data_IF_942456982651
#
_entry.id   IF_942456982651
#
_cell.length_a   1.000
_cell.length_b   1.000
_cell.length_c   1.000
_cell.angle_alpha   90.00
_cell.angle_beta   90.00
_cell.angle_gamma   90.00
#
_symmetry.space_group_name_H-M   'P 1'
#
loop_
_entity.id
_entity.type
_entity.pdbx_description
1 polymer ?
#
# COMPACT_ATOMS: atom_id res chain seq x y z
N UNK A 1 27.80 5.13 39.74
CA UNK A 1 27.51 4.09 38.63
C UNK A 1 26.03 4.26 38.20
N UNK A 2 25.84 5.15 36.98
CA UNK A 2 24.56 5.10 36.78
C UNK A 2 24.54 5.67 35.23
N UNK A 3 25.37 5.15 34.41
CA UNK A 3 24.86 5.06 33.13
C UNK A 3 24.62 3.85 32.27
N UNK A 4 24.19 3.11 32.79
CA UNK A 4 22.69 1.95 32.58
C UNK A 4 21.56 2.73 31.65
N UNK A 5 20.86 3.47 33.17
CA UNK A 5 19.31 3.79 32.31
C UNK A 5 19.54 4.67 31.53
N UNK A 6 20.73 5.68 31.18
CA UNK A 6 20.85 6.60 30.01
C UNK A 6 21.03 5.86 28.73
N UNK A 7 22.23 5.01 28.61
CA UNK A 7 22.09 3.70 27.70
C UNK A 7 20.78 2.87 27.06
N UNK A 8 19.80 2.72 27.89
CA UNK A 8 18.65 1.85 27.59
C UNK A 8 17.65 2.93 27.20
N UNK A 9 17.73 4.58 27.48
CA UNK A 9 16.98 5.33 26.87
C UNK A 9 17.28 5.87 25.56
N UNK A 10 18.76 5.99 25.39
CA UNK A 10 19.40 6.12 24.04
C UNK A 10 19.07 5.15 22.83
N UNK A 11 19.12 3.61 23.20
CA UNK A 11 18.46 2.46 22.39
C UNK A 11 16.88 2.55 22.18
N UNK A 12 15.99 3.13 22.76
CA UNK A 12 14.92 2.93 22.25
C UNK A 12 14.40 4.47 21.42
N UNK A 13 14.88 5.41 21.91
CA UNK A 13 15.22 6.35 20.64
C UNK A 13 15.44 5.75 19.69
N UNK A 14 16.73 5.40 19.22
CA UNK A 14 16.93 5.00 17.78
C UNK A 14 16.25 3.83 17.52
N UNK A 15 15.85 3.26 17.91
CA UNK A 15 14.47 1.56 17.44
C UNK A 15 12.94 2.68 17.37
N UNK A 16 12.57 3.46 18.09
CA UNK A 16 11.28 4.05 17.30
C UNK A 16 11.15 5.30 16.02
N UNK A 17 12.96 5.45 15.78
CA UNK A 17 12.83 6.30 14.43
C UNK A 17 12.87 5.39 13.63
N UNK A 18 12.85 3.89 13.75
CA UNK A 18 13.11 3.08 12.64
C UNK A 18 11.77 2.79 11.99
N UNK A 19 10.28 2.88 12.98
CA UNK A 19 9.14 2.78 12.69
C UNK A 19 8.78 3.16 11.81
N UNK A 20 9.21 3.15 10.43
CA UNK A 20 8.54 3.83 9.09
C UNK A 20 7.08 3.50 9.50
N UNK A 21 6.11 4.07 9.16
CA UNK A 21 5.25 3.83 9.07
C UNK A 21 4.80 2.49 7.97
N UNK A 22 4.29 1.30 8.24
CA UNK A 22 4.16 0.35 7.62
C UNK A 22 3.20 1.23 6.41
N UNK A 23 3.35 1.45 4.99
CA UNK A 23 2.62 2.02 3.89
C UNK A 23 1.68 1.10 3.65
N UNK A 24 0.20 1.60 4.29
CA UNK A 24 -0.90 0.55 4.63
C UNK A 24 -0.93 0.08 3.27
N UNK A 25 -0.61 -1.48 3.49
CA UNK A 25 -0.94 -2.31 1.83
C UNK A 25 -1.99 -2.05 1.74
N UNK A 26 -2.11 -1.11 0.68
CA UNK A 26 -3.57 -0.96 -0.31
C UNK A 26 -4.28 -1.72 -0.15
N UNK A 27 -5.87 -1.67 0.17
CA UNK A 27 -6.25 -3.02 0.31
C UNK A 27 -6.90 -3.32 -1.26
N UNK A 28 -6.00 -4.45 -1.09
CA UNK A 28 -6.11 -5.27 -2.33
C UNK A 28 -7.25 -4.72 -3.11
N UNK A 29 -7.70 -3.85 -3.24
CA UNK A 29 -8.93 -3.01 -4.14
C UNK A 29 -9.39 -4.37 -5.30
N UNK A 30 -10.60 -4.96 -4.68
CA UNK A 30 -11.09 -6.22 -5.60
C UNK A 30 -11.40 -5.11 -6.83
N UNK A 31 -11.65 -5.74 -7.79
CA UNK A 31 -12.10 -4.82 -9.17
C UNK A 31 -13.69 -5.23 -9.07
N UNK A 32 -14.32 -3.82 -9.05
CA UNK A 32 -15.86 -3.82 -8.91
C UNK A 32 -15.86 -2.95 -7.67
N UNK A 33 -15.23 -2.67 -6.46
CA UNK A 33 -15.22 -1.62 -5.91
C UNK A 33 -15.05 -0.78 -5.99
N UNK A 34 -16.07 0.77 -5.45
CA UNK A 34 -15.62 2.36 -5.76
C UNK A 34 -15.60 2.67 -7.22
N UNK A 35 -16.33 2.12 -8.29
CA UNK A 35 -16.58 2.71 -9.90
C UNK A 35 -15.42 1.92 -10.03
N UNK A 36 -15.20 0.78 -10.00
CA UNK A 36 -13.51 0.06 -10.58
C UNK A 36 -14.45 -1.08 -11.92
N UNK A 37 -14.16 -1.12 -12.80
CA UNK A 37 -15.00 -2.25 -13.82
C UNK A 37 -13.70 -3.75 -14.01
N UNK A 38 -14.11 -4.41 -14.55
CA UNK A 38 -13.05 -5.17 -15.31
C UNK A 38 -13.15 -4.96 -16.95
N UNK A 39 -12.26 -4.98 -17.73
CA UNK A 39 -12.41 -4.31 -19.39
C UNK A 39 -11.50 -5.49 -19.61
N UNK A 40 -11.85 -6.18 -21.01
CA UNK A 40 -11.31 -7.02 -21.74
C UNK A 40 -9.92 -6.33 -22.44
N UNK A 41 -8.92 -6.36 -22.19
CA UNK A 41 -7.68 -6.10 -22.64
C UNK A 41 -7.57 -4.45 -22.05
N UNK A 42 -7.75 -3.75 -22.72
CA UNK A 42 -6.76 -2.17 -22.41
C UNK A 42 -8.26 -1.54 -22.15
N UNK A 43 -7.98 -0.72 -20.48
CA UNK A 43 -8.85 -0.20 -20.31
C UNK A 43 -9.36 0.90 -21.58
N UNK A 44 -10.64 1.33 -21.66
CA UNK A 44 -11.04 2.73 -22.57
C UNK A 44 -10.26 3.57 -22.29
N UNK A 45 -10.49 5.11 -22.61
CA UNK A 45 -9.32 6.19 -23.21
C UNK A 45 -10.44 6.94 -21.98
N UNK A 46 -9.49 7.67 -21.09
CA UNK A 46 -10.25 8.61 -20.24
C UNK A 46 -10.17 7.48 -18.50
N UNK A 47 -10.11 6.35 -18.64
CA UNK A 47 -9.97 5.27 -17.65
C UNK A 47 -8.53 5.12 -17.03
N UNK A 48 -8.73 4.92 -15.68
CA UNK A 48 -7.21 4.55 -15.16
C UNK A 48 -7.06 3.14 -15.33
N UNK A 49 -5.76 2.92 -15.48
CA UNK A 49 -5.22 1.21 -15.55
C UNK A 49 -4.62 0.96 -13.84
N UNK A 50 -5.44 -0.03 -13.32
CA UNK A 50 -5.27 -0.63 -11.81
C UNK A 50 -5.09 -1.55 -11.21
N UNK A 51 -4.90 -2.79 -12.53
CA UNK A 51 -4.39 -3.78 -12.40
C UNK A 51 -5.01 -4.80 -13.23
N UNK A 52 -4.58 -6.31 -13.03
CA UNK A 52 -5.41 -7.52 -13.83
C UNK A 52 -6.52 -7.66 -12.77
N UNK A 53 -7.88 -8.38 -13.28
CA UNK A 53 -9.07 -8.69 -12.45
C UNK A 53 -8.53 -10.64 -13.06
N UNK A 54 -8.62 -10.44 -13.86
CA UNK A 54 -8.44 -12.34 -14.60
C UNK A 54 -7.68 -11.74 -15.67
N UNK A 55 -7.05 -13.71 -15.85
CA UNK A 55 -6.25 -13.61 -17.31
C UNK A 55 -7.18 -12.71 -18.55
N UNK A 56 -6.64 -12.09 -19.09
CA UNK A 56 -6.62 -11.17 -20.19
C UNK A 56 -7.66 -10.34 -19.71
N UNK A 57 -8.06 -9.80 -18.72
CA UNK A 57 -9.08 -8.52 -18.38
C UNK A 57 -8.24 -7.59 -17.33
N UNK A 58 -8.39 -6.39 -17.67
CA UNK A 58 -8.08 -5.07 -16.90
C UNK A 58 -8.63 -4.53 -15.72
N UNK A 59 -8.80 -4.41 -14.55
CA UNK A 59 -9.44 -3.34 -13.86
C UNK A 59 -9.07 -1.90 -14.15
N UNK A 60 -10.04 -1.35 -14.39
CA UNK A 60 -10.24 -0.05 -14.83
C UNK A 60 -11.27 0.67 -13.98
N UNK A 61 -10.90 1.80 -13.68
CA UNK A 61 -11.69 2.82 -12.85
C UNK A 61 -11.63 4.12 -14.10
N UNK A 62 -13.45 4.32 -13.90
CA UNK A 62 -13.56 5.68 -13.96
C UNK A 62 -12.86 6.96 -14.01
#
# INVERSE_FOLDING_TARGET
>A
MKIFPFLFALLLVISHGAAGFPKSPRPLLRCGYRGTFCFPGRCPRGNAYLGVCQSGHSCCKW
#
